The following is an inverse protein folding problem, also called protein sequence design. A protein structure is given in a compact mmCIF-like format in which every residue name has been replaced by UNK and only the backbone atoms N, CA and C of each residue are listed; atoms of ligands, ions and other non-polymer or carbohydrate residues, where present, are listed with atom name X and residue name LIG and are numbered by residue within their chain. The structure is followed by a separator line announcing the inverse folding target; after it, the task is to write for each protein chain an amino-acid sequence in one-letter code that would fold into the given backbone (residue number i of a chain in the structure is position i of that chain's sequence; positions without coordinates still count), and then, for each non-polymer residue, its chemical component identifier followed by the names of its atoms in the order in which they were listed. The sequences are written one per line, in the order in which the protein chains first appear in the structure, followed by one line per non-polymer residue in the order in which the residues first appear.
data_IF_212114424176
#
_entry.id   IF_212114424176
#
_cell.length_a   1.000
_cell.length_b   1.000
_cell.length_c   1.000
_cell.angle_alpha   90.00
_cell.angle_beta   90.00
_cell.angle_gamma   90.00
#
_symmetry.space_group_name_H-M   'P 1'
#
loop_
_entity.id
_entity.type
_entity.pdbx_description
1 polymer ?
#
# COMPACT_ATOMS: atom_id res chain seq x y z
N UNK A 1 -0.31 10.69 12.02
CA UNK A 1 1.13 10.08 11.60
C UNK A 1 2.34 10.78 12.65
N UNK A 2 3.04 10.48 13.36
CA UNK A 2 4.54 10.58 14.41
C UNK A 2 5.49 10.45 13.65
N UNK A 3 6.39 10.95 13.51
CA UNK A 3 7.83 10.62 13.00
C UNK A 3 8.00 9.36 13.93
N UNK A 4 8.80 8.37 13.62
CA UNK A 4 9.16 7.29 14.22
C UNK A 4 10.43 7.32 13.89
N UNK A 5 11.75 7.16 14.92
CA UNK A 5 12.97 7.44 14.75
C UNK A 5 13.56 5.82 14.41
N UNK A 6 13.50 5.71 13.12
CA UNK A 6 14.53 4.49 12.41
C UNK A 6 15.67 4.14 12.88
N UNK A 7 16.14 3.35 13.99
CA UNK A 7 17.39 2.89 14.52
C UNK A 7 17.16 1.32 14.22
N UNK A 8 18.22 0.63 12.37
CA UNK A 8 18.01 -0.22 12.89
C UNK A 8 19.24 -1.18 13.19
N UNK A 9 18.39 -2.28 13.96
CA UNK A 9 19.26 -3.45 14.66
C UNK A 9 20.30 -4.12 14.02
N UNK A 10 21.27 -4.93 14.79
CA UNK A 10 22.27 -5.30 14.14
C UNK A 10 21.36 -7.21 13.75
N UNK A 11 21.52 -7.73 12.60
CA UNK A 11 20.70 -9.04 12.63
C UNK A 11 21.64 -9.77 13.14
N UNK A 12 20.71 -10.92 13.39
CA UNK A 12 21.50 -12.09 13.63
C UNK A 12 22.27 -12.84 12.90
N UNK A 13 23.61 -13.51 13.30
CA UNK A 13 24.90 -14.08 12.88
C UNK A 13 24.48 -14.96 11.39
N UNK A 14 23.26 -15.39 11.38
CA UNK A 14 22.67 -16.69 10.82
C UNK A 14 21.55 -15.96 9.57
N UNK A 15 21.02 -14.33 10.18
CA UNK A 15 19.39 -14.01 9.29
C UNK A 15 20.53 -12.99 8.44
N UNK A 16 21.72 -12.60 8.96
CA UNK A 16 22.75 -11.93 8.23
C UNK A 16 23.12 -12.63 6.75
N UNK A 17 23.53 -13.80 7.37
CA UNK A 17 24.14 -14.46 5.58
C UNK A 17 22.82 -14.82 5.38
N UNK A 18 21.71 -15.36 5.79
CA UNK A 18 20.57 -15.75 4.58
C UNK A 18 19.93 -14.26 4.09
N UNK A 19 20.50 -13.30 4.28
CA UNK A 19 19.89 -11.98 3.75
C UNK A 19 20.90 -11.85 2.79
N UNK A 20 21.75 -11.91 2.91
CA UNK A 20 22.93 -11.42 2.15
C UNK A 20 22.82 -12.65 1.19
N UNK A 21 22.58 -13.68 1.10
CA UNK A 21 22.56 -14.56 0.03
C UNK A 21 21.20 -14.64 -1.05
N UNK A 22 19.98 -14.08 -0.11
CA UNK A 22 19.48 -13.96 -0.87
C UNK A 22 19.19 -12.35 -1.65
N UNK A 23 19.40 -11.60 -1.25
CA UNK A 23 19.86 -10.28 -2.03
C UNK A 23 20.75 -10.37 -3.02
N UNK A 24 21.68 -11.19 -3.29
CA UNK A 24 22.59 -12.01 -3.82
C UNK A 24 21.97 -12.16 -5.44
N UNK A 25 21.39 -13.72 -4.83
CA UNK A 25 20.67 -14.40 -5.64
C UNK A 25 19.50 -13.65 -6.37
N UNK A 26 18.68 -12.96 -5.63
CA UNK A 26 17.79 -11.64 -6.55
C UNK A 26 18.27 -11.25 -7.69
N UNK A 27 19.46 -10.41 -7.50
CA UNK A 27 20.25 -9.64 -8.02
C UNK A 27 21.06 -10.23 -9.40
N UNK A 28 21.18 -11.38 -9.46
CA UNK A 28 21.89 -12.27 -10.29
C UNK A 28 20.50 -13.33 -10.70
N UNK A 29 19.73 -13.53 -10.86
CA UNK A 29 18.89 -13.72 -11.51
C UNK A 29 18.18 -12.78 -12.29
N UNK A 30 17.79 -11.44 -11.48
CA UNK A 30 16.87 -10.42 -12.95
C UNK A 30 18.30 -9.87 -13.71
N UNK A 31 19.60 -10.29 -13.11
CA UNK A 31 20.70 -9.55 -14.50
C UNK A 31 20.74 -10.35 -15.05
N UNK A 32 20.68 -12.19 -15.15
CA UNK A 32 20.30 -13.51 -16.21
C UNK A 32 19.10 -12.83 -16.92
N UNK A 33 18.08 -12.32 -16.86
CA UNK A 33 16.82 -12.33 -17.35
C UNK A 33 16.58 -10.63 -18.06
N UNK A 34 17.00 -9.88 -17.77
CA UNK A 34 17.13 -8.55 -18.54
C UNK A 34 17.34 -8.77 -20.34
N UNK A 35 18.00 -9.83 -20.71
CA UNK A 35 17.96 -9.74 -22.00
C UNK A 35 17.24 -10.98 -22.61
N UNK A 36 16.39 -11.57 -22.28
CA UNK A 36 15.65 -13.19 -22.25
C UNK A 36 14.49 -12.71 -23.02
N UNK A 37 14.31 -13.24 -24.21
CA UNK A 37 13.29 -12.91 -25.24
C UNK A 37 12.01 -12.71 -24.92
N UNK A 38 11.32 -12.03 -25.49
CA UNK A 38 9.96 -11.74 -25.35
C UNK A 38 9.38 -12.53 -26.29
N UNK A 39 7.78 -13.22 -25.35
CA UNK A 39 7.26 -14.51 -25.30
C UNK A 39 7.28 -15.70 -25.22
N UNK A 40 8.78 -15.59 -24.45
CA UNK A 40 9.84 -17.10 -23.28
C UNK A 40 8.83 -17.02 -21.86
N UNK A 41 8.66 -18.14 -21.98
CA UNK A 41 7.99 -18.24 -19.99
C UNK A 41 9.61 -19.54 -19.20
N UNK A 42 9.37 -19.31 -18.20
CA UNK A 42 10.55 -20.27 -17.60
C UNK A 42 10.13 -21.72 -17.65
N UNK A 43 10.50 -22.54 -18.05
CA UNK A 43 9.99 -23.62 -18.65
C UNK A 43 10.57 -24.79 -17.08
N UNK A 44 10.47 -25.72 -16.71
CA UNK A 44 10.83 -27.18 -15.69
C UNK A 44 12.14 -27.00 -15.88
N UNK A 45 12.65 -26.90 -16.89
CA UNK A 45 13.79 -27.27 -17.54
C UNK A 45 15.11 -26.73 -17.27
N UNK A 46 14.21 -24.75 -17.69
CA UNK A 46 15.19 -23.83 -17.76
C UNK A 46 15.27 -23.72 -15.90
N UNK A 47 14.26 -23.95 -14.83
CA UNK A 47 14.06 -23.98 -13.32
C UNK A 47 15.35 -24.93 -12.94
N UNK A 48 14.94 -25.92 -13.75
CA UNK A 48 16.53 -27.14 -13.37
C UNK A 48 17.63 -26.54 -13.23
N UNK A 49 17.56 -26.29 -14.82
CA UNK A 49 18.80 -25.49 -14.91
C UNK A 49 19.32 -24.33 -13.75
N UNK A 50 18.34 -23.32 -13.40
CA UNK A 50 18.79 -22.22 -12.77
C UNK A 50 19.38 -23.27 -10.95
N UNK A 51 18.35 -24.00 -10.37
CA UNK A 51 18.66 -24.52 -9.15
C UNK A 51 20.01 -25.23 -9.30
N UNK A 52 20.07 -26.02 -10.59
CA UNK A 52 21.72 -26.79 -10.80
C UNK A 52 23.16 -25.74 -10.87
N UNK A 53 22.56 -24.57 -10.80
CA UNK A 53 23.66 -23.45 -11.32
C UNK A 53 24.00 -23.11 -9.45
N UNK A 54 23.05 -23.48 -8.91
CA UNK A 54 23.30 -23.04 -7.06
C UNK A 54 22.00 -21.87 -7.07
N UNK A 55 21.31 -21.54 -7.66
CA UNK A 55 20.13 -20.99 -7.26
C UNK A 55 19.03 -21.35 -5.99
N UNK A 56 18.60 -20.73 -5.17
CA UNK A 56 17.86 -21.39 -3.92
C UNK A 56 16.31 -21.59 -4.58
N UNK A 57 16.21 -22.89 -4.55
CA UNK A 57 14.92 -23.83 -5.08
C UNK A 57 13.40 -22.86 -4.96
N UNK A 58 13.67 -22.22 -3.60
CA UNK A 58 12.50 -21.18 -3.11
C UNK A 58 11.90 -19.37 -3.74
N UNK A 59 13.27 -19.33 -4.39
CA UNK A 59 13.19 -18.38 -5.55
C UNK A 59 13.29 -18.49 -6.93
N UNK A 60 13.90 -19.43 -7.39
CA UNK A 60 13.79 -20.26 -8.54
C UNK A 60 12.16 -20.38 -8.97
N UNK A 61 11.44 -20.90 -7.63
CA UNK A 61 10.39 -21.53 -8.14
C UNK A 61 8.89 -20.24 -7.91
N UNK A 62 9.78 -18.70 -7.61
CA UNK A 62 8.95 -17.62 -7.59
C UNK A 62 9.22 -16.79 -8.09
N UNK A 63 10.19 -16.82 -9.09
CA UNK A 63 10.53 -16.37 -9.90
C UNK A 63 9.40 -16.09 -11.39
N UNK A 64 9.48 -14.71 -11.35
CA UNK A 64 8.24 -14.30 -12.63
C UNK A 64 8.84 -13.85 -13.97
N UNK A 65 8.76 -14.67 -14.84
CA UNK A 65 9.42 -13.93 -16.47
C UNK A 65 8.46 -14.32 -17.47
N UNK A 66 7.56 -13.58 -17.63
CA UNK A 66 6.63 -13.33 -18.48
C UNK A 66 6.05 -12.30 -19.43
N UNK A 67 5.61 -12.13 -20.30
CA UNK A 67 4.94 -11.26 -21.69
C UNK A 67 3.38 -10.81 -21.11
N UNK A 68 3.61 -9.62 -20.90
CA UNK A 68 2.39 -8.25 -20.20
C UNK A 68 1.72 -7.82 -21.28
N UNK A 69 0.62 -8.04 -21.48
CA UNK A 69 0.16 -6.69 -22.25
C UNK A 69 -0.88 -6.26 -21.41
N UNK A 70 -0.66 -5.20 -21.27
CA UNK A 70 -1.88 -4.18 -20.65
C UNK A 70 -2.92 -3.39 -21.32
N UNK A 71 -4.14 -3.68 -20.63
CA UNK A 71 -5.22 -2.50 -21.31
C UNK A 71 -5.04 -1.50 -22.05
N UNK A 72 -5.30 -1.37 -23.23
CA UNK A 72 -4.72 0.44 -23.87
C UNK A 72 -3.69 0.31 -24.64
N UNK A 73 -2.68 -0.22 -24.05
CA UNK A 73 -1.95 -0.46 -25.02
C UNK A 73 -1.38 -1.63 -26.19
N UNK A 74 -0.09 -1.29 -27.28
CA UNK A 74 -0.27 -1.86 -28.37
C UNK A 74 0.90 -2.58 -28.23
N UNK A 75 1.74 -2.57 -27.03
CA UNK A 75 2.84 -2.64 -27.14
C UNK A 75 3.04 -4.18 -25.88
N UNK A 76 3.56 -5.39 -25.87
CA UNK A 76 3.68 -6.44 -25.23
C UNK A 76 5.12 -5.97 -24.62
N UNK A 77 5.12 -5.81 -23.16
CA UNK A 77 5.76 -5.91 -22.02
C UNK A 77 6.28 -6.93 -21.43
N UNK A 78 7.81 -7.10 -21.07
CA UNK A 78 8.61 -8.27 -20.22
C UNK A 78 8.33 -7.42 -18.78
N UNK A 79 7.60 -8.68 -18.00
CA UNK A 79 7.26 -8.52 -16.63
C UNK A 79 8.40 -9.66 -15.77
N UNK A 80 9.36 -9.06 -15.36
CA UNK A 80 10.05 -10.35 -14.76
C UNK A 80 10.72 -9.55 -12.89
N UNK A 81 10.61 -10.33 -12.33
CA UNK A 81 10.71 -10.45 -10.87
C UNK A 81 10.02 -11.39 -10.01
N UNK A 82 9.44 -11.37 -9.04
CA UNK A 82 9.29 -12.48 -7.71
C UNK A 82 7.98 -12.46 -7.39
N UNK A 83 6.99 -13.05 -7.13
CA UNK A 83 5.95 -13.23 -6.49
C UNK A 83 6.03 -13.00 -5.09
N UNK A 84 5.34 -12.67 -3.84
CA UNK A 84 5.23 -12.67 -2.72
C UNK A 84 6.49 -13.85 -1.69
N UNK A 85 6.16 -14.94 -2.60
CA UNK A 85 6.08 -16.23 -1.88
C UNK A 85 7.69 -16.57 -1.80
N UNK A 86 8.75 -15.28 -2.86
CA UNK A 86 10.15 -15.51 -2.87
C UNK A 86 10.66 -15.21 -1.45
N UNK A 87 9.90 -14.26 -0.59
CA UNK A 87 10.79 -13.46 0.22
C UNK A 87 10.57 -14.04 1.94
N UNK A 88 11.05 -14.41 2.61
CA UNK A 88 11.16 -15.24 3.50
C UNK A 88 10.48 -14.38 4.56
N UNK A 89 9.18 -14.73 5.12
CA UNK A 89 8.62 -14.46 5.86
C UNK A 89 9.47 -14.01 7.58
N UNK A 90 10.42 -15.54 7.56
CA UNK A 90 10.95 -15.82 8.67
C UNK A 90 12.34 -14.60 8.93
N UNK A 91 12.74 -13.78 8.08
CA UNK A 91 13.51 -13.20 8.40
C UNK A 91 13.50 -11.75 8.16
N UNK A 92 12.03 -10.65 7.24
CA UNK A 92 11.51 -9.67 7.19
C UNK A 92 10.86 -9.46 8.39
N UNK A 93 9.85 -10.61 9.40
CA UNK A 93 9.28 -11.04 10.47
C UNK A 93 9.23 -11.19 11.41
N UNK A 94 11.11 -11.86 11.66
CA UNK A 94 11.51 -12.60 12.55
C UNK A 94 10.97 -11.52 13.46
N UNK A 95 10.61 -12.84 14.89
CA UNK A 95 10.42 -12.13 16.06
C UNK A 95 11.17 -11.23 17.14
N UNK A 96 12.43 -11.57 16.71
CA UNK A 96 13.06 -10.43 17.35
C UNK A 96 13.08 -9.18 16.45
N UNK A 97 13.06 -8.60 15.30
CA UNK A 97 12.93 -7.35 14.19
C UNK A 97 11.18 -7.48 14.55
N UNK A 98 10.67 -7.51 15.00
CA UNK A 98 8.81 -7.65 14.88
C UNK A 98 8.88 -6.93 16.47
N UNK A 99 9.47 -7.39 17.28
CA UNK A 99 9.87 -6.97 18.86
C UNK A 99 10.48 -5.65 18.62
N UNK A 100 11.26 -5.44 17.82
CA UNK A 100 11.57 -4.35 17.77
C UNK A 100 11.20 -3.31 17.38
N UNK A 101 10.54 -3.39 16.15
CA UNK A 101 9.92 -2.49 15.39
C UNK A 101 8.49 -1.84 16.09
N UNK A 102 8.15 -2.80 17.15
CA UNK A 102 6.85 -2.63 18.04
C UNK A 102 7.80 -1.70 18.90
N UNK A 103 8.78 -1.53 19.80
CA UNK A 103 9.10 -0.69 20.14
C UNK A 103 9.33 0.57 19.80
N UNK A 104 9.85 0.46 18.34
CA UNK A 104 9.61 2.03 17.86
C UNK A 104 8.47 2.71 17.47
N UNK A 105 7.62 1.93 17.33
CA UNK A 105 6.16 2.65 16.97
C UNK A 105 5.45 2.48 18.54
N UNK A 106 5.90 2.34 19.31
CA UNK A 106 5.11 2.23 21.09
C UNK A 106 3.69 1.50 20.69
N UNK A 107 4.43 0.45 19.60
CA UNK A 107 3.26 -0.60 19.99
C UNK A 107 2.22 -0.18 18.98
N UNK A 108 2.14 1.11 18.32
CA UNK A 108 0.95 1.26 17.54
C UNK A 108 1.36 1.24 16.15
N UNK A 109 0.39 0.89 15.17
CA UNK A 109 0.34 0.94 13.58
C UNK A 109 1.34 2.50 13.15
N UNK A 110 2.41 1.96 12.60
CA UNK A 110 3.08 3.27 11.90
C UNK A 110 2.44 4.67 11.05
N UNK A 111 1.33 3.89 10.51
CA UNK A 111 0.52 4.64 9.75
C UNK A 111 -0.94 5.45 10.72
N UNK A 112 -1.92 4.26 10.77
CA UNK A 112 -2.98 4.92 11.27
C UNK A 112 -2.91 5.04 12.72
N UNK A 113 -1.84 5.20 13.74
CA UNK A 113 -1.58 4.90 15.39
C UNK A 113 -2.60 4.25 15.93
N UNK A 114 -2.99 3.25 15.28
CA UNK A 114 -3.84 2.46 16.19
C UNK A 114 -3.12 1.68 17.33
N UNK A 115 -3.34 1.38 18.33
CA UNK A 115 -2.44 1.14 19.55
C UNK A 115 -3.24 -0.90 18.78
N UNK A 116 -2.01 -1.65 18.75
CA UNK A 116 -1.92 -2.77 18.17
C UNK A 116 -1.28 -4.39 19.29
N UNK A 117 -0.42 -4.05 19.72
CA UNK A 117 0.10 -4.37 21.26
C UNK A 117 -1.14 -5.07 21.88
N UNK A 118 -2.03 -4.67 22.37
CA UNK A 118 -3.15 -4.92 23.51
C UNK A 118 -3.66 -7.02 23.06
N UNK A 119 -3.76 -6.52 21.34
CA UNK A 119 -4.75 -7.60 20.97
C UNK A 119 -3.48 -8.47 19.84
N UNK A 120 -2.07 -7.95 20.20
CA UNK A 120 -1.53 -8.35 18.64
C UNK A 120 -1.72 -8.55 17.26
N UNK A 121 -2.38 -7.73 16.95
CA UNK A 121 -3.10 -7.34 15.66
C UNK A 121 -2.28 -6.85 14.51
N UNK A 122 -1.06 -6.79 14.65
CA UNK A 122 0.23 -5.85 13.81
C UNK A 122 1.03 -7.27 13.43
N UNK A 123 1.42 -6.95 12.12
CA UNK A 123 2.37 -7.61 11.15
C UNK A 123 3.59 -6.38 10.78
N UNK A 124 4.74 -7.19 10.15
CA UNK A 124 5.63 -6.89 9.28
C UNK A 124 4.77 -6.21 8.13
N UNK A 125 4.94 -4.82 7.52
CA UNK A 125 5.04 -4.36 6.38
C UNK A 125 5.96 -3.33 5.27
N UNK A 126 6.08 -3.03 4.79
CA UNK A 126 6.83 -2.66 3.30
C UNK A 126 6.45 -1.27 3.26
N UNK A 127 7.17 -0.20 3.25
CA UNK A 127 6.83 0.65 2.84
C UNK A 127 6.77 1.04 0.99
N UNK A 128 7.63 0.62 0.44
CA UNK A 128 7.80 0.21 -0.55
C UNK A 128 7.85 -1.09 -0.93
N UNK A 129 6.02 -1.42 -1.86
CA UNK A 129 5.56 -2.56 -1.95
C UNK A 129 7.12 -3.42 -2.54
N UNK A 130 7.15 -4.89 -2.14
CA UNK A 130 8.38 -5.83 -2.59
C UNK A 130 7.99 -6.88 -3.38
N UNK A 131 6.25 -7.26 -3.28
CA UNK A 131 5.40 -8.29 -4.12
C UNK A 131 5.00 -7.88 -5.04
N UNK A 132 4.18 -6.44 -5.11
CA UNK A 132 3.24 -5.94 -5.94
C UNK A 132 3.70 -4.53 -5.65
N UNK A 133 3.69 -4.06 -7.50
CA UNK A 133 2.88 -2.89 -7.86
C UNK A 133 2.12 -2.33 -8.52
N UNK A 134 1.44 -1.76 -7.65
CA UNK A 134 -0.34 -1.51 -8.22
C UNK A 134 0.07 -0.19 -9.18
N UNK A 135 -0.39 -0.14 -9.97
CA UNK A 135 -0.34 1.20 -11.36
C UNK A 135 -1.74 1.77 -11.56
N UNK A 136 -1.72 2.71 -11.58
CA UNK A 136 -3.19 3.26 -12.62
C UNK A 136 -2.75 3.37 -14.11
N UNK A 137 -3.67 3.18 -15.12
CA UNK A 137 -3.29 2.59 -16.38
C UNK A 137 -3.91 3.81 -17.56
N UNK A 138 -5.16 4.44 -16.60
CA UNK A 138 -5.69 5.72 -17.15
C UNK A 138 -6.68 6.19 -16.27
N UNK A 139 -7.59 7.28 -16.98
CA UNK A 139 -8.72 7.90 -16.25
C UNK A 139 -9.63 6.76 -15.59
N UNK A 140 -9.68 5.77 -16.66
CA UNK A 140 -10.42 4.49 -15.62
C UNK A 140 -9.62 4.17 -15.02
N UNK A 141 -10.74 3.42 -13.55
CA UNK A 141 -10.63 3.21 -12.31
C UNK A 141 -9.49 1.70 -12.25
N UNK A 142 -8.94 1.25 -13.65
CA UNK A 142 -8.36 0.19 -13.70
C UNK A 142 -7.13 -0.21 -13.15
N UNK A 143 -6.50 -0.80 -12.07
CA UNK A 143 -5.41 -0.62 -11.83
C UNK A 143 -4.92 -2.23 -12.10
N UNK A 144 -3.43 -2.02 -12.57
CA UNK A 144 -2.46 -3.19 -13.00
C UNK A 144 -1.83 -3.36 -11.98
N UNK A 145 -1.56 -4.54 -11.69
CA UNK A 145 -0.61 -5.00 -10.42
C UNK A 145 0.85 -5.87 -11.82
N UNK A 146 1.90 -5.24 -11.39
CA UNK A 146 3.09 -5.89 -12.04
C UNK A 146 3.88 -6.29 -10.51
N UNK A 147 5.01 -7.47 -11.06
CA UNK A 147 6.09 -7.35 -10.37
C UNK A 147 6.83 -6.08 -10.22
N UNK A 148 7.56 -5.94 -8.51
CA UNK A 148 7.55 -4.88 -7.98
C UNK A 148 9.46 -4.66 -8.54
N UNK A 149 10.18 -3.41 -8.69
CA UNK A 149 11.12 -3.36 -8.60
C UNK A 149 11.78 -3.15 -7.34
N UNK A 150 11.16 -3.65 -6.59
CA UNK A 150 11.64 -3.15 -5.08
C UNK A 150 12.14 -4.34 -4.33
N UNK A 151 12.15 -5.44 -5.03
CA UNK A 151 12.59 -6.55 -4.27
C UNK A 151 13.87 -6.79 -3.56
N UNK A 152 14.51 -5.50 -3.95
CA UNK A 152 15.93 -5.64 -3.26
C UNK A 152 16.15 -5.50 -2.01
N UNK A 153 14.90 -4.43 -1.79
CA UNK A 153 14.08 -3.86 -0.33
C UNK A 153 13.72 -4.58 0.42
N UNK A 154 13.43 -6.04 0.58
CA UNK A 154 12.52 -7.33 0.96
C UNK A 154 13.20 -6.96 2.66
N UNK A 155 14.21 -6.85 2.68
CA UNK A 155 15.17 -7.23 3.99
C UNK A 155 16.07 -5.67 4.56
N UNK A 156 15.43 -4.69 3.92
CA UNK A 156 15.93 -3.57 4.62
C UNK A 156 15.17 -2.95 5.30
N UNK A 157 15.78 -2.78 6.88
CA UNK A 157 14.35 -2.21 7.86
C UNK A 157 14.37 -0.79 7.64
N UNK A 158 14.73 -0.21 6.78
CA UNK A 158 14.26 1.36 6.23
C UNK A 158 13.30 1.56 6.09
N UNK A 159 12.93 -0.04 5.50
CA UNK A 159 11.44 -0.07 4.32
C UNK A 159 10.50 -0.84 4.98
N UNK A 160 10.51 -1.83 6.71
CA UNK A 160 9.94 -2.35 7.16
C UNK A 160 9.19 -1.66 8.24
N UNK A 161 7.80 -2.09 8.46
CA UNK A 161 7.38 -1.13 9.23
C UNK A 161 6.16 -1.76 10.53
N UNK A 162 5.76 -1.62 11.23
CA UNK A 162 4.79 -1.85 12.42
C UNK A 162 3.29 -1.29 12.09
N UNK A 163 2.83 -2.52 11.21
CA UNK A 163 1.68 -2.09 10.74
C UNK A 163 -0.07 -3.16 11.18
N UNK A 164 -0.98 -2.38 10.82
CA UNK A 164 -2.28 -3.30 10.86
C UNK A 164 -2.34 -3.55 9.57
N UNK A 165 -3.20 -4.74 9.47
CA UNK A 165 -3.91 -5.58 8.34
C UNK A 165 -4.36 -4.61 7.58
N UNK A 166 -5.33 -3.40 8.13
CA UNK A 166 -5.86 -2.39 7.17
C UNK A 166 -5.05 -1.73 6.43
N UNK A 167 -3.92 -1.17 7.29
CA UNK A 167 -3.32 0.09 6.50
C UNK A 167 -2.15 -0.82 5.28
N UNK A 168 -1.88 -1.94 5.94
CA UNK A 168 -1.03 -3.09 5.00
C UNK A 168 -1.30 -3.49 3.61
N UNK A 169 -2.58 -4.51 3.89
CA UNK A 169 -3.49 -5.25 2.50
C UNK A 169 -4.38 -4.37 2.53
N UNK A 170 -5.35 -3.94 3.01
CA UNK A 170 -6.47 -3.34 2.55
C UNK A 170 -6.38 -1.90 1.78
N UNK A 171 -5.98 -1.37 2.59
CA UNK A 171 -5.84 0.36 1.67
C UNK A 171 -4.18 0.55 0.96
N UNK A 172 -2.84 0.66 1.92
CA UNK A 172 -1.85 0.63 1.30
C UNK A 172 -1.74 -0.87 0.01
N UNK A 173 -1.53 -1.61 -0.14
CA UNK A 173 -1.58 -2.54 -1.06
C UNK A 173 -0.25 -2.57 -1.72
N UNK A 174 -0.70 -2.60 -2.91
CA UNK A 174 1.42 -2.49 -4.05
C UNK A 174 1.06 -1.07 -4.35
N UNK A 175 0.11 0.08 -3.84
CA UNK A 175 -0.01 1.43 -4.26
C UNK A 175 0.96 2.04 -3.65
N UNK A 176 2.16 2.64 -4.60
CA UNK A 176 3.31 3.54 -4.19
C UNK A 176 3.50 4.70 -5.45
N UNK A 177 2.62 5.49 -5.07
CA UNK A 177 2.66 7.04 -6.02
C UNK A 177 3.59 7.54 -6.43
N UNK A 178 4.37 7.82 -7.27
CA UNK A 178 5.28 9.08 -7.07
C UNK A 178 5.49 9.94 -8.40
N UNK A 179 6.39 11.09 -8.01
CA UNK A 179 6.78 11.90 -9.11
C UNK A 179 7.80 11.75 -9.84
N UNK A 180 7.57 11.58 -11.80
CA UNK A 180 8.64 11.21 -12.27
C UNK A 180 8.94 9.83 -12.32
N UNK A 181 10.04 9.48 -12.83
CA UNK A 181 10.15 8.20 -13.14
C UNK A 181 10.48 7.54 -11.83
N UNK A 182 10.73 6.12 -12.11
CA UNK A 182 10.42 5.32 -11.06
C UNK A 182 11.98 4.24 -11.05
N UNK A 183 12.28 3.79 -10.12
CA UNK A 183 13.50 2.20 -10.39
C UNK A 183 12.78 1.51 -11.24
N UNK A 184 13.83 1.25 -11.89
CA UNK A 184 15.61 0.92 -12.65
C UNK A 184 15.55 2.31 -13.21
N UNK A 185 14.70 3.43 -13.85
CA UNK A 185 14.80 4.26 -14.97
C UNK A 185 16.05 5.16 -14.32
N UNK A 186 15.53 5.61 -12.58
CA UNK A 186 16.64 6.23 -12.04
C UNK A 186 16.40 5.61 -10.68
N UNK A 187 18.14 6.43 -10.32
CA UNK A 187 18.30 5.70 -8.51
C UNK A 187 16.68 5.81 -7.63
N UNK A 188 16.61 4.77 -6.35
CA UNK A 188 15.92 4.56 -5.58
C UNK A 188 15.92 6.14 -4.66
N UNK A 189 17.43 6.89 -4.79
CA UNK A 189 17.22 7.71 -3.94
C UNK A 189 16.66 9.33 -4.24
N UNK A 190 16.46 9.23 -6.20
CA UNK A 190 16.04 10.29 -6.63
C UNK A 190 14.59 9.98 -6.72
N UNK A 191 13.89 9.00 -6.03
CA UNK A 191 12.19 9.28 -6.30
C UNK A 191 11.76 9.98 -5.24
N UNK A 192 10.25 10.60 -5.58
CA UNK A 192 9.87 11.47 -5.37
C UNK A 192 8.86 10.76 -5.03
N UNK A 193 8.12 10.27 -3.43
CA UNK A 193 7.12 9.31 -3.17
C UNK A 193 5.82 10.34 -2.67
N UNK A 194 5.34 10.19 -3.15
CA UNK A 194 3.55 10.73 -2.51
C UNK A 194 3.06 10.18 -1.62
N UNK A 195 3.44 9.04 -0.83
CA UNK A 195 3.25 8.26 0.33
C UNK A 195 4.22 9.08 1.39
N UNK A 196 3.58 9.88 2.77
CA UNK A 196 4.71 9.76 3.47
C UNK A 196 5.51 8.94 4.20
N UNK A 197 6.59 8.76 4.39
CA UNK A 197 7.76 7.76 5.04
C UNK A 197 7.88 8.61 6.55
N UNK A 198 6.89 7.47 7.97
CA UNK A 198 7.28 8.22 9.13
C UNK A 198 9.06 8.03 9.63
N UNK A 199 9.47 7.64 8.92
CA UNK A 199 10.96 6.92 8.93
C UNK A 199 11.64 8.28 8.35
N UNK A 200 11.38 8.84 7.28
CA UNK A 200 12.22 10.01 6.79
C UNK A 200 11.94 11.35 6.74
N UNK A 201 10.50 11.47 6.96
CA UNK A 201 10.42 12.41 7.05
C UNK A 201 9.20 12.84 8.28
N UNK A 202 8.52 13.98 8.69
CA UNK A 202 7.53 14.50 9.93
C UNK A 202 6.40 14.43 9.00
N UNK A 203 5.70 13.53 9.33
CA UNK A 203 3.99 12.97 8.87
C UNK A 203 3.03 14.04 9.46
N UNK A 204 3.91 15.03 9.88
CA UNK A 204 3.00 16.19 10.99
C UNK A 204 3.15 17.31 10.00
N UNK A 205 4.09 17.06 8.65
CA UNK A 205 4.27 18.33 8.24
C UNK A 205 2.87 18.22 6.58
N UNK A 206 2.74 16.94 6.55
CA UNK A 206 1.56 16.54 5.52
C UNK A 206 0.34 15.94 6.21
N UNK A 207 -0.17 15.38 7.18
CA UNK A 207 -1.35 15.00 7.57
C UNK A 207 -1.39 15.32 9.44
N UNK A 208 -2.73 16.47 9.18
CA UNK A 208 -3.25 16.85 10.83
C UNK A 208 -4.52 16.19 10.82
N UNK A 209 -4.76 16.25 12.05
CA UNK A 209 -6.21 15.73 12.07
C UNK A 209 -7.23 16.64 13.06
N UNK A 210 -8.57 16.89 12.41
CA UNK A 210 -9.90 17.66 13.08
C UNK A 210 -10.26 16.93 14.17
N UNK A 211 -9.82 17.69 15.55
CA UNK A 211 -10.35 17.24 17.03
C UNK A 211 -12.16 17.35 16.88
N UNK A 212 -12.79 17.83 16.30
CA UNK A 212 -14.05 17.51 16.45
C UNK A 212 -14.37 16.72 15.56
N UNK A 213 -14.58 16.27 14.58
CA UNK A 213 -14.75 14.98 13.63
C UNK A 213 -13.65 13.73 13.98
N UNK A 214 -12.68 13.70 13.83
CA UNK A 214 -11.63 12.87 14.32
C UNK A 214 -11.31 12.40 12.51
N UNK A 215 -11.31 12.91 12.20
CA UNK A 215 -11.26 12.95 10.51
C UNK A 215 -9.63 13.66 10.32
N UNK A 216 -8.75 12.78 9.27
CA UNK A 216 -7.12 13.25 8.96
C UNK A 216 -7.63 14.52 7.72
N UNK A 217 -6.75 15.52 7.57
CA UNK A 217 -7.13 16.43 6.47
C UNK A 217 -5.08 16.66 5.94
N UNK A 218 -5.37 16.97 4.69
CA UNK A 218 -4.14 17.67 3.90
C UNK A 218 -3.45 18.74 4.78
N UNK A 219 -2.70 18.90 5.39
CA UNK A 219 -2.26 19.72 6.32
C UNK A 219 -0.65 20.84 5.22
N UNK A 220 -0.12 19.92 4.66
CA UNK A 220 0.64 20.50 3.65
C UNK A 220 -0.10 21.53 2.84
N UNK A 221 -1.17 21.02 1.90
CA UNK A 221 -2.37 22.12 1.21
C UNK A 221 -2.38 23.07 1.70
N UNK A 222 -3.14 23.08 3.12
CA UNK A 222 -3.89 24.15 3.82
C UNK A 222 -3.23 25.16 4.76
N UNK A 223 -1.56 24.48 5.36
CA UNK A 223 -0.52 25.54 5.68
C UNK A 223 -0.07 26.17 4.29
N UNK A 224 0.36 25.78 3.50
CA UNK A 224 0.50 26.55 2.30
C UNK A 224 -0.26 27.30 1.38
N UNK A 225 -2.20 26.97 1.77
CA UNK A 225 -2.60 27.99 1.05
C UNK A 225 -2.68 29.42 2.18
N UNK A 226 -2.65 28.86 3.41
CA UNK A 226 -2.79 29.75 4.08
C UNK A 226 -1.20 30.96 4.33
N UNK A 227 -0.07 30.58 4.55
CA UNK A 227 1.18 31.03 3.95
C UNK A 227 0.52 32.31 2.59
N UNK A 228 0.47 31.76 1.86
CA UNK A 228 0.37 32.62 0.55
C UNK A 228 -0.64 33.47 0.88
N UNK A 229 -1.65 33.20 1.17
CA UNK A 229 -3.17 34.36 0.81
C UNK A 229 -3.05 35.33 2.16
N UNK A 230 -2.26 34.91 3.56
CA UNK A 230 -1.93 35.84 4.77
C UNK A 230 -0.73 35.98 4.49
N UNK A 231 -0.01 35.96 3.91
CA UNK A 231 1.55 36.11 4.04
C UNK A 231 2.29 35.46 5.65
N UNK A 232 1.65 34.85 5.86
CA UNK A 232 2.37 34.38 7.38
C UNK A 232 3.24 33.01 7.33
N UNK A 233 4.13 32.92 8.28
CA UNK A 233 4.84 31.23 8.25
C UNK A 233 3.93 29.99 8.54
N UNK A 234 4.89 29.28 8.46
CA UNK A 234 4.02 27.89 8.68
C UNK A 234 4.13 27.42 10.13
N UNK A 235 4.99 28.24 11.34
CA UNK A 235 4.46 28.27 12.53
C UNK A 235 3.16 28.94 12.76
N UNK A 236 3.30 30.23 12.49
CA UNK A 236 1.97 31.21 12.87
C UNK A 236 0.59 30.02 11.99
N UNK A 237 0.61 29.89 10.67
CA UNK A 237 -0.48 28.79 9.60
C UNK A 237 -0.60 28.05 11.05
N UNK A 238 0.19 27.13 11.37
CA UNK A 238 0.23 25.70 12.41
C UNK A 238 -0.97 26.39 13.74
N UNK A 239 -0.61 27.54 14.53
CA UNK A 239 -1.21 28.25 15.63
C UNK A 239 -2.29 28.99 14.93
N UNK A 240 -2.69 29.43 13.42
CA UNK A 240 -3.84 29.91 13.07
C UNK A 240 -5.04 28.85 13.61
N UNK A 241 -4.34 27.44 12.83
CA UNK A 241 -5.25 26.25 12.43
C UNK A 241 -5.92 25.80 13.92
N UNK A 242 -5.06 25.82 14.92
CA UNK A 242 -5.43 25.22 16.56
C UNK A 242 -6.31 26.72 16.87
N UNK A 243 -6.23 27.88 16.41
CA UNK A 243 -6.97 29.10 17.08
C UNK A 243 -8.60 29.21 16.74
N UNK A 244 -8.59 28.41 15.16
CA UNK A 244 -9.80 28.75 14.68
C UNK A 244 -10.19 27.00 13.71
N UNK A 245 -9.89 26.56 14.63
CA UNK A 245 -10.57 24.66 14.23
C UNK A 245 -11.97 25.52 13.15
N UNK A 246 -13.12 26.03 13.05
CA UNK A 246 -14.11 26.40 12.22
C UNK A 246 -13.19 26.41 10.33
N UNK A 247 -11.72 26.41 10.79
CA UNK A 247 -10.89 26.35 9.38
C UNK A 247 -11.38 25.12 8.88
N UNK A 248 -11.25 23.78 9.22
CA UNK A 248 -11.49 22.63 9.25
C UNK A 248 -12.89 21.63 8.69
N UNK A 249 -14.01 22.85 9.75
CA UNK A 249 -15.46 22.46 8.93
C UNK A 249 -15.32 22.75 8.16
N UNK A 250 -15.02 24.38 7.21
CA UNK A 250 -14.63 24.62 6.21
C UNK A 250 -14.07 23.81 5.51
N UNK A 251 -13.10 22.94 5.48
CA UNK A 251 -12.20 22.37 4.82
C UNK A 251 -13.10 21.91 3.60
N UNK A 252 -13.64 21.37 4.17
CA UNK A 252 -14.55 20.72 2.29
C UNK A 252 -15.49 21.41 1.49
N UNK A 253 -15.50 22.62 2.18
CA UNK A 253 -15.50 23.95 1.01
C UNK A 253 -14.85 24.90 0.81
N UNK A 254 -13.85 24.36 1.75
CA UNK A 254 -12.20 25.34 1.62
C UNK A 254 -11.68 25.08 0.27
N UNK A 255 -11.64 23.60 0.45
CA UNK A 255 -10.94 23.25 -1.27
C UNK A 255 -11.39 22.43 -2.41
N UNK A 256 -12.71 22.93 -1.95
CA UNK A 256 -13.96 23.66 -3.22
C UNK A 256 -14.35 24.68 -3.32
N UNK A 257 -13.32 25.62 -2.45
CA UNK A 257 -13.52 26.97 -2.58
C UNK A 257 -13.15 27.48 -4.26
N UNK A 258 -14.08 28.94 -4.96
CA UNK A 258 -13.27 29.15 -5.85
C UNK A 258 -11.66 29.62 -5.94
N UNK A 259 -11.89 30.37 -4.38
CA UNK A 259 -10.09 31.02 -4.15
C UNK A 259 -8.89 30.28 -4.19
N UNK A 260 -9.56 29.00 -3.48
CA UNK A 260 -8.60 27.73 -3.37
C UNK A 260 -8.39 27.26 -4.68
N UNK A 261 -9.45 26.86 -5.42
CA UNK A 261 -9.05 26.37 -6.50
C UNK A 261 -7.90 27.24 -7.91
N UNK A 262 -8.51 28.78 -7.43
CA UNK A 262 -7.45 29.53 -8.38
C UNK A 262 -6.00 29.60 -7.77
N UNK A 263 -6.08 29.62 -6.31
CA UNK A 263 -4.55 29.57 -6.17
C UNK A 263 -3.88 28.28 -6.58
N UNK A 264 -4.64 27.14 -6.22
CA UNK A 264 -3.95 26.02 -6.56
C UNK A 264 -3.59 25.32 -8.26
N UNK A 265 -4.46 26.61 -9.09
CA UNK A 265 -4.35 26.51 -10.44
C UNK A 265 -2.98 27.50 -11.22
N UNK A 266 -3.12 28.51 -10.05
CA UNK A 266 -1.84 29.67 -9.79
C UNK A 266 -0.27 29.07 -9.65
N UNK A 267 0.06 27.67 -9.06
CA UNK A 267 1.02 27.04 -8.83
C UNK A 267 1.63 26.50 -9.97
N UNK A 268 3.21 26.36 -10.42
CA UNK A 268 3.64 25.34 -11.20
C UNK A 268 3.06 23.99 -10.96
N UNK A 269 3.27 23.13 -12.47
CA UNK A 269 2.79 22.02 -11.81
C UNK A 269 3.38 21.09 -10.93
N UNK A 270 4.72 21.21 -10.93
CA UNK A 270 5.88 20.15 -9.76
C UNK A 270 5.26 20.59 -8.51
N UNK A 271 5.33 21.71 -8.05
CA UNK A 271 4.54 22.43 -7.01
C UNK A 271 3.55 21.69 -6.41
N UNK A 272 2.57 21.56 -7.51
CA UNK A 272 0.95 21.48 -7.31
C UNK A 272 1.00 19.97 -7.33
N UNK A 273 1.93 19.09 -7.99
CA UNK A 273 1.80 17.56 -7.85
C UNK A 273 2.51 17.27 -6.10
N UNK A 274 3.28 17.82 -6.19
CA UNK A 274 4.23 17.29 -5.04
C UNK A 274 3.33 18.23 -3.30
N UNK A 275 2.66 18.95 -3.28
CA UNK A 275 1.36 19.32 -2.45
C UNK A 275 0.29 18.58 -2.80
N UNK A 276 0.51 17.07 -2.63
CA UNK A 276 -0.85 16.24 -2.69
C UNK A 276 -0.29 15.34 -2.01
N UNK A 277 0.87 15.21 -1.76
CA UNK A 277 1.97 14.32 -0.56
C UNK A 277 0.64 13.83 0.80
N UNK A 278 0.26 14.96 1.08
CA UNK A 278 -0.77 14.68 2.33
C UNK A 278 -2.43 13.81 1.95
N UNK A 279 -2.29 14.69 1.55
CA UNK A 279 -3.77 14.14 0.31
C UNK A 279 -3.77 12.50 -0.31
N UNK A 280 -2.48 12.05 -0.94
CA UNK A 280 -2.16 11.13 -1.34
C UNK A 280 -2.39 9.87 -0.13
N UNK A 281 -1.40 10.39 1.08
CA UNK A 281 -1.05 9.39 2.35
C UNK A 281 -2.79 9.30 2.81
N UNK A 282 -3.51 9.94 2.72
CA UNK A 282 -4.86 10.04 3.40
C UNK A 282 -5.45 9.20 3.05
N UNK A 283 -5.75 9.34 1.56
CA UNK A 283 -6.21 8.38 0.42
C UNK A 283 -6.30 6.74 1.04
N UNK A 284 -4.49 6.72 0.17
CA UNK A 284 -4.21 5.44 0.18
C UNK A 284 -3.81 4.14 1.38
N UNK A 285 -4.13 5.64 2.53
CA UNK A 285 -4.27 4.78 4.09
C UNK A 285 -5.51 4.79 4.40
N UNK A 286 -6.18 4.92 3.99
CA UNK A 286 -7.87 5.18 4.44
C UNK A 286 -7.55 5.94 5.71
N UNK A 287 -6.95 7.13 6.32
CA UNK A 287 -7.02 7.69 7.01
C UNK A 287 -8.12 8.27 7.54
N UNK A 288 -9.06 7.84 6.95
CA UNK A 288 -10.85 8.41 6.93
C UNK A 288 -11.76 7.09 6.85
N UNK A 289 -11.14 6.22 6.87
CA UNK A 289 -12.39 5.35 6.98
C UNK A 289 -13.13 4.60 8.25
N UNK A 290 -14.65 4.82 8.18
CA UNK A 290 -15.52 5.33 9.23
C UNK A 290 -14.94 4.39 10.63
N UNK A 291 -14.14 3.31 10.88
CA UNK A 291 -14.19 2.50 12.05
C UNK A 291 -12.84 3.64 12.23
N UNK A 292 -11.69 3.69 11.53
CA UNK A 292 -11.10 4.89 12.50
C UNK A 292 -11.41 5.88 12.94
N UNK A 293 -12.19 6.46 12.08
CA UNK A 293 -12.88 7.69 12.43
C UNK A 293 -13.33 7.76 13.58
N UNK A 294 -14.37 7.11 14.25
CA UNK A 294 -15.38 6.40 15.16
C UNK A 294 -14.15 6.44 15.98
N UNK A 295 -13.11 4.99 16.25
CA UNK A 295 -12.12 5.23 16.98
C UNK A 295 -11.49 6.23 17.59
N UNK A 296 -10.83 7.16 17.09
CA UNK A 296 -10.34 8.36 16.71
C UNK A 296 -11.52 9.47 18.00
N UNK A 297 -12.97 9.26 17.84
CA UNK A 297 -13.59 10.22 18.04
C UNK A 297 -13.50 9.61 19.51
N UNK A 298 -13.59 8.45 19.90
CA UNK A 298 -13.53 7.95 21.29
C UNK A 298 -12.45 7.50 22.22
N UNK A 299 -11.06 8.36 21.50
CA UNK A 299 -9.93 8.56 21.88
C UNK A 299 -10.29 9.91 22.33
N UNK A 300 -10.54 10.90 21.55
CA UNK A 300 -10.86 12.10 21.76
C UNK A 300 -11.67 12.79 23.32
N UNK A 301 -12.88 12.19 23.18
CA UNK A 301 -13.31 11.75 24.38
C UNK A 301 -12.97 11.69 25.59
N UNK A 302 -12.28 10.64 25.58
CA UNK A 302 -11.46 10.05 26.74
C UNK A 302 -9.98 11.03 26.98
N UNK A 303 -9.71 11.86 25.66
CA UNK A 303 -8.30 12.75 25.95
C UNK A 303 -8.90 14.16 26.55
N UNK A 304 -10.38 14.39 26.45
CA UNK A 304 -11.23 15.54 26.61
C UNK A 304 -11.43 15.74 28.18
N UNK A 305 -11.51 14.01 28.94
CA UNK A 305 -11.56 14.16 30.73
C UNK A 305 -10.03 14.63 30.86
N UNK A 306 -9.00 14.02 30.09
CA UNK A 306 -7.57 14.16 31.03
C UNK A 306 -7.63 15.79 30.73
N UNK A 307 -7.84 16.45 29.35
CA UNK A 307 -7.36 17.82 29.71
C UNK A 307 -8.29 18.82 30.48
N UNK A 308 -9.70 18.38 30.69
CA UNK A 308 -10.38 19.25 32.03
C UNK A 308 -9.81 19.08 33.30
N UNK A 309 -9.41 17.92 33.39
CA UNK A 309 -8.11 18.03 35.14
C UNK A 309 -7.13 19.17 34.86
N UNK A 310 -6.30 18.67 33.87
CA UNK A 310 -5.33 19.55 33.38
C UNK A 310 -5.64 21.19 33.59
N UNK A 311 -6.59 21.55 33.04
CA UNK A 311 -7.05 22.68 33.18
C UNK A 311 -7.61 23.91 34.76
N UNK A 312 -8.40 22.69 35.16
CA UNK A 312 -8.41 22.76 36.53
C UNK A 312 -7.70 22.79 37.59
N UNK A 313 -6.05 22.60 37.55
CA UNK A 313 -4.96 22.46 37.93
C UNK A 313 -4.46 23.82 38.02
N UNK A 314 -4.99 24.87 36.71
CA UNK A 314 -3.96 26.30 36.61
C UNK A 314 -2.15 25.84 36.76
N UNK A 315 -2.30 24.41 36.13
CA UNK A 315 -1.19 24.64 35.39
C UNK A 315 -1.23 25.00 33.91
N UNK A 316 -0.36 26.07 33.45
CA UNK A 316 -0.10 26.51 31.52
C UNK A 316 0.87 25.94 30.96
N UNK A 317 1.62 25.02 31.52
CA UNK A 317 2.27 24.29 30.85
C UNK A 317 1.85 22.96 30.32
N UNK A 318 0.68 23.21 29.02
CA UNK A 318 0.48 22.45 27.92
C UNK A 318 1.95 21.59 27.51
N UNK A 319 2.53 21.53 26.86
CA UNK A 319 3.52 20.84 26.44
C UNK A 319 4.33 19.85 27.55
N UNK A 320 4.59 20.20 29.10
CA UNK A 320 4.75 19.32 29.94
C UNK A 320 3.26 18.44 30.02
N UNK A 321 2.27 18.73 29.56
CA UNK A 321 1.22 18.07 30.15
C UNK A 321 1.26 17.05 29.10
N UNK A 322 1.08 17.21 27.68
CA UNK A 322 1.31 16.36 26.15
C UNK A 322 2.48 15.30 26.48
N UNK A 323 3.41 15.77 27.33
CA UNK A 323 4.90 14.54 27.07
C UNK A 323 4.72 13.69 28.48
N UNK A 324 3.76 14.25 29.67
CA UNK A 324 3.28 12.90 30.84
C UNK A 324 2.26 12.31 30.53
N UNK A 325 1.49 12.46 29.33
CA UNK A 325 0.30 11.87 29.18
C UNK A 325 0.58 10.30 28.35
N UNK A 326 -0.32 9.24 29.17
CA UNK A 326 0.21 7.77 28.67
C UNK A 326 -0.60 7.82 27.43
N UNK A 327 0.02 8.15 26.74
CA UNK A 327 -1.22 8.23 24.99
C UNK A 327 -0.75 7.19 24.47
N UNK A 328 -1.09 5.76 24.15
CA UNK A 328 -1.18 4.50 23.70
C UNK A 328 -1.57 4.66 22.20
N UNK A 329 -2.33 5.77 21.38
CA UNK A 329 -2.68 5.12 20.89
C UNK A 329 -2.99 6.93 20.19
N UNK A 330 -2.96 7.36 18.85
CA UNK A 330 -3.35 8.13 17.83
C UNK A 330 -2.72 9.93 18.26
N UNK A 331 -1.78 9.64 19.17
CA UNK A 331 -0.17 10.75 19.35
C UNK A 331 -0.58 12.04 18.80
N UNK A 332 -0.68 11.70 17.07
CA UNK A 332 -0.98 12.80 16.27
C UNK A 332 -1.82 13.94 16.62
N UNK A 333 -3.52 13.11 16.83
CA UNK A 333 -4.63 13.21 16.73
C UNK A 333 -4.34 14.58 18.74
N UNK A 334 -3.95 13.74 19.23
CA UNK A 334 -3.75 14.21 20.67
C UNK A 334 -3.37 15.73 20.86
N UNK A 335 -2.25 15.52 20.13
CA UNK A 335 -1.68 17.51 19.87
C UNK A 335 -2.36 17.95 19.65
N UNK A 336 -3.07 17.52 17.90
CA UNK A 336 -4.08 18.66 17.49
C UNK A 336 -5.33 19.24 18.42
N UNK A 337 -6.09 17.94 19.06
CA UNK A 337 -7.22 18.52 20.09
C UNK A 337 -6.38 19.24 21.00
N UNK A 338 -5.59 18.67 21.93
CA UNK A 338 -4.55 19.62 23.21
C UNK A 338 -4.62 21.32 22.73
N UNK A 339 -4.18 21.30 21.76
CA UNK A 339 -3.68 23.00 21.12
C UNK A 339 -4.87 23.53 20.98
N UNK A 340 -6.14 22.83 19.91
CA UNK A 340 -7.25 23.33 19.78
C UNK A 340 -7.87 23.58 21.32
N UNK A 341 -8.28 22.89 21.66
CA UNK A 341 -8.62 23.67 23.01
C UNK A 341 -8.22 24.39 24.15
N UNK A 342 -6.96 24.74 24.02
CA UNK A 342 -6.26 25.36 24.65
C UNK A 342 -5.94 26.62 23.88
N UNK A 343 -6.26 26.86 23.14
CA UNK A 343 -6.21 28.50 22.30
C UNK A 343 -8.07 28.61 22.14
N UNK A 344 -8.69 27.69 22.34
CA UNK A 344 -10.04 27.93 22.19
C UNK A 344 -10.82 29.09 23.66
N UNK A 345 -9.96 29.70 24.11
CA UNK A 345 -10.59 30.11 25.41
C UNK A 345 -11.74 30.63 25.53
N UNK A 346 -13.23 30.18 25.36
CA UNK A 346 -14.22 30.42 26.05
C UNK A 346 -15.19 29.75 25.54
N UNK A 347 -16.64 29.02 26.35
CA UNK A 347 -17.03 28.62 25.85
C UNK A 347 -18.35 28.70 25.13
N UNK A 348 -18.28 27.71 24.01
CA UNK A 348 -19.98 27.47 23.13
C UNK A 348 -19.44 25.99 22.78
N UNK A 349 -20.11 25.10 23.53
CA UNK A 349 -20.44 23.48 23.68
C UNK A 349 -21.76 23.96 22.19
N UNK A 350 -21.72 23.83 21.23
CA UNK A 350 -22.64 22.97 20.27
C UNK A 350 -22.19 21.71 19.85
N UNK A 351 -22.93 20.54 20.80
CA UNK A 351 -23.24 19.50 20.02
C UNK A 351 -24.35 19.57 19.29
N UNK A 352 -24.24 19.54 17.77
CA UNK A 352 -24.54 18.89 17.12
C UNK A 352 -24.14 19.28 15.50
N UNK A 353 -23.83 17.98 14.67
CA UNK A 353 -24.31 17.37 13.46
C UNK A 353 -24.15 16.09 13.29
N UNK A 354 -25.04 15.53 12.73
CA UNK A 354 -24.89 14.36 11.68
C UNK A 354 -24.79 15.06 10.19
N UNK A 355 -23.71 14.49 9.89
CA UNK A 355 -22.82 14.22 8.56
C UNK A 355 -23.48 13.39 8.17
N UNK A 356 -23.71 13.57 7.15
CA UNK A 356 -24.18 12.07 5.77
C UNK A 356 -23.01 11.71 5.53
N UNK A 357 -22.83 10.38 5.18
CA UNK A 357 -21.51 10.04 4.72
C UNK A 357 -21.73 9.52 3.09
N UNK A 358 -20.62 10.30 2.28
CA UNK A 358 -20.42 9.56 1.32
C UNK A 358 -19.49 9.08 1.13
N UNK A 359 -18.97 7.48 1.46
CA UNK A 359 -18.45 6.59 1.09
C UNK A 359 -18.29 6.36 -0.26
N UNK A 360 -17.39 6.24 -1.02
CA UNK A 360 -16.67 5.31 -2.07
C UNK A 360 -15.38 3.94 -0.97
N UNK A 361 -16.14 2.91 -0.87
CA UNK A 361 -15.06 2.26 -0.64
C UNK A 361 -14.04 2.05 -1.96
N UNK A 362 -13.19 2.45 -1.86
CA UNK A 362 -12.22 1.93 -2.30
C UNK A 362 -11.27 0.68 -2.11
N UNK A 363 -11.24 0.06 -1.27
CA UNK A 363 -10.72 -1.29 -0.54
C UNK A 363 -10.67 -2.72 -1.78
N UNK A 364 -10.34 -2.53 -2.49
CA UNK A 364 -9.91 -4.16 -3.43
C UNK A 364 -10.00 -5.25 -2.36
N UNK A 365 -11.15 -6.21 -2.19
CA UNK A 365 -11.42 -6.84 -1.06
C UNK A 365 -10.47 -8.60 -1.16
N UNK A 366 -9.55 -8.08 -1.76
CA UNK A 366 -8.46 -9.18 -2.20
C UNK A 366 -6.68 -9.16 -1.73
N UNK A 367 -6.52 -10.31 -0.96
CA UNK A 367 -5.24 -9.83 -0.30
C UNK A 367 -4.05 -9.67 -1.64
N UNK A 368 -3.05 -9.06 -0.96
CA UNK A 368 -2.12 -9.01 -2.05
C UNK A 368 -1.25 -9.95 -2.11
N UNK A 369 -1.16 -10.76 -1.51
CA UNK A 369 -0.26 -12.16 -2.48
C UNK A 369 -0.93 -12.90 -2.86
N UNK A 370 -2.48 -12.70 -3.08
CA UNK A 370 -3.31 -13.37 -4.14
C UNK A 370 -3.31 -12.40 -5.24
N UNK A 371 -3.47 -10.83 -5.26
CA UNK A 371 -3.16 -9.99 -6.41
C UNK A 371 -1.90 -10.44 -7.15
N UNK A 372 -0.88 -10.36 -6.35
CA UNK A 372 0.15 -10.38 -7.02
C UNK A 372 0.36 -11.89 -8.02
N UNK A 373 0.03 -12.77 -7.41
CA UNK A 373 0.28 -14.12 -7.84
C UNK A 373 -0.85 -14.44 -8.78
N UNK A 374 -1.78 -14.12 -9.44
CA UNK A 374 -2.84 -14.66 -10.33
C UNK A 374 -2.98 -13.54 -11.63
N UNK A 375 -2.66 -14.29 -12.72
CA UNK A 375 -3.07 -13.20 -14.35
C UNK A 375 -3.73 -14.59 -15.43
N UNK A 376 -4.65 -13.65 -16.16
CA UNK A 376 -5.17 -14.44 -17.95
C UNK A 376 -3.47 -14.71 -17.76
N UNK A 377 -3.75 -16.27 -18.41
CA UNK A 377 -2.70 -16.46 -19.96
C UNK A 377 -3.97 -16.54 -20.89
N UNK A 378 -3.26 -16.50 -22.30
CA UNK A 378 -3.72 -16.18 -23.62
C UNK A 378 -2.44 -16.98 -24.46
N UNK A 379 -2.93 -18.29 -24.94
CA UNK A 379 -1.67 -18.48 -26.33
C UNK A 379 -2.55 -18.22 -27.52
N UNK A 380 -1.83 -18.03 -28.54
CA UNK A 380 -1.67 -17.84 -29.65
C UNK A 380 -2.66 -17.95 -30.66
N UNK A 381 -3.10 -18.91 -30.52
CA UNK A 381 -4.24 -19.81 -30.57
C UNK A 381 -5.68 -19.20 -30.61
N UNK A 382 -5.31 -18.76 -29.24
CA UNK A 382 -6.75 -18.22 -28.68
C UNK A 382 -6.92 -16.61 -28.28
N UNK A 383 -6.24 -15.84 -29.22
CA UNK A 383 -6.20 -14.46 -29.27
C UNK A 383 -7.80 -14.00 -29.36
N UNK A 384 -8.34 -14.45 -30.82
CA UNK A 384 -9.50 -14.37 -30.87
C UNK A 384 -10.61 -14.76 -29.86
N UNK A 385 -10.32 -15.82 -29.32
CA UNK A 385 -11.83 -16.22 -28.02
C UNK A 385 -12.04 -14.57 -27.28
N UNK A 386 -13.34 -14.62 -27.46
CA UNK A 386 -13.75 -13.55 -26.68
C UNK A 386 -15.05 -14.33 -25.44
N UNK A 387 -14.88 -15.44 -25.05
CA UNK A 387 -16.03 -15.97 -23.95
C UNK A 387 -15.03 -16.60 -22.82
N UNK A 388 -13.62 -16.67 -23.60
CA UNK A 388 -12.93 -17.67 -22.27
C UNK A 388 -11.17 -16.96 -22.02
N UNK A 389 -11.10 -17.02 -20.76
CA UNK A 389 -9.44 -16.64 -20.64
C UNK A 389 -9.19 -17.43 -19.18
N UNK A 390 -8.27 -18.11 -19.71
CA UNK A 390 -7.17 -19.03 -18.79
C UNK A 390 -6.45 -18.34 -17.65
N UNK A 391 -6.79 -18.87 -16.46
CA UNK A 391 -6.58 -18.33 -14.95
C UNK A 391 -5.25 -18.66 -14.50
N UNK A 392 -4.45 -18.57 -14.42
CA UNK A 392 -3.24 -18.94 -14.09
C UNK A 392 -2.27 -18.61 -12.39
N UNK A 393 -1.84 -19.45 -11.77
CA UNK A 393 -1.20 -19.10 -10.78
C UNK A 393 0.05 -18.91 -10.98
N UNK A 394 0.58 -17.48 -10.65
CA UNK A 394 2.34 -17.57 -10.94
C UNK A 394 3.49 -18.17 -10.03
N UNK A 395 3.17 -19.35 -10.04
CA UNK A 395 3.99 -20.30 -9.07
C UNK A 395 4.85 -21.46 -10.49
N UNK A 396 6.07 -22.01 -10.64
CA UNK A 396 6.88 -22.38 -11.42
C UNK A 396 5.94 -24.42 -11.64
N UNK A 397 4.91 -24.22 -10.81
CA UNK A 397 4.41 -25.91 -10.80
C UNK A 397 2.66 -25.21 -11.87
N UNK A 398 2.36 -24.02 -12.02
CA UNK A 398 1.30 -23.90 -13.29
C UNK A 398 0.96 -25.14 -14.11
N UNK A 399 0.05 -25.70 -14.77
CA UNK A 399 0.04 -27.10 -15.60
C UNK A 399 -0.12 -25.98 -17.05
N UNK A 400 -0.11 -24.43 -17.57
CA UNK A 400 -0.07 -24.28 -18.30
C UNK A 400 0.98 -22.60 -18.97
N UNK A 401 1.41 -22.14 -18.22
CA UNK A 401 3.07 -22.29 -18.19
C UNK A 401 3.76 -22.53 -16.99
N UNK A 402 5.14 -22.46 -17.90
CA UNK A 402 6.13 -23.13 -16.72
C UNK A 402 6.39 -25.12 -17.15
N UNK A 403 5.65 -25.76 -17.87
CA UNK A 403 6.13 -26.75 -18.12
C UNK A 403 6.64 -27.28 -19.38
N UNK A 404 5.91 -26.74 -20.43
CA UNK A 404 6.76 -26.85 -21.94
C UNK A 404 6.22 -25.40 -22.33
N UNK A 405 6.97 -25.33 -23.15
CA UNK A 405 6.77 -23.91 -24.32
C UNK A 405 5.65 -24.90 -25.42
N UNK A 406 4.36 -24.62 -25.57
CA UNK A 406 3.25 -24.92 -26.51
C UNK A 406 3.44 -24.31 -27.75
N UNK A 407 3.27 -23.20 -27.11
CA UNK A 407 3.20 -21.88 -28.23
C UNK A 407 3.37 -20.61 -27.31
N UNK A 408 3.01 -19.27 -28.09
CA UNK A 408 3.11 -18.04 -27.84
C UNK A 408 2.33 -17.85 -26.30
N UNK A 409 2.70 -17.26 -25.27
CA UNK A 409 1.98 -16.72 -24.22
C UNK A 409 1.47 -15.20 -24.11
N UNK A 410 0.62 -14.79 -23.59
CA UNK A 410 0.27 -13.16 -23.45
C UNK A 410 -0.17 -13.34 -22.11
N UNK A 411 0.15 -12.89 -21.29
CA UNK A 411 -0.36 -12.38 -20.23
C UNK A 411 -1.21 -11.10 -19.70
N UNK A 412 -2.53 -11.41 -19.22
CA UNK A 412 -2.79 -10.26 -18.90
C UNK A 412 -3.24 -9.72 -17.55
N UNK A 413 -3.19 -8.88 -17.20
CA UNK A 413 -3.59 -7.98 -15.41
C UNK A 413 -5.38 -8.36 -15.19
N UNK A 414 -5.55 -9.08 -14.02
CA UNK A 414 -6.95 -9.20 -13.40
C UNK A 414 -7.51 -8.28 -12.96
N UNK A 415 -8.72 -7.76 -13.77
CA UNK A 415 -9.64 -6.61 -13.18
C UNK A 415 -10.10 -6.57 -12.06
N UNK A 416 -9.34 -6.47 -10.73
CA UNK A 416 -10.16 -6.58 -9.45
C UNK A 416 -11.44 -6.69 -9.05
N UNK A 417 -11.84 -5.26 -10.12
CA UNK A 417 -13.33 -4.40 -9.47
C UNK A 417 -14.25 -5.32 -10.68
N UNK A 418 -13.98 -5.45 -11.94
CA UNK A 418 -14.75 -6.01 -12.81
C UNK A 418 -14.97 -7.72 -12.89
N UNK A 419 -13.79 -8.43 -12.67
CA UNK A 419 -13.44 -9.52 -12.70
C UNK A 419 -14.02 -10.35 -11.31
N UNK A 420 -14.65 -10.09 -10.21
CA UNK A 420 -14.58 -10.23 -9.06
C UNK A 420 -15.76 -11.08 -8.62
N UNK A 421 -16.58 -11.05 -9.93
CA UNK A 421 -17.70 -12.07 -9.80
C UNK A 421 -17.91 -12.87 -11.18
N UNK A 422 -16.44 -12.49 -11.76
CA UNK A 422 -16.81 -13.49 -13.40
C UNK A 422 -17.01 -14.90 -12.70
N UNK A 423 -17.20 -15.95 -13.47
CA UNK A 423 -17.49 -17.09 -13.30
C UNK A 423 -16.11 -18.13 -13.80
N UNK A 424 -15.61 -18.55 -12.67
CA UNK A 424 -14.28 -19.67 -12.77
C UNK A 424 -14.64 -20.88 -12.89
N UNK A 425 -14.18 -21.92 -13.63
CA UNK A 425 -14.30 -22.70 -13.98
C UNK A 425 -13.06 -23.90 -13.35
N UNK A 426 -13.30 -24.99 -13.00
CA UNK A 426 -11.74 -25.76 -12.51
C UNK A 426 -12.47 -27.17 -13.14
N UNK A 427 -11.44 -27.69 -14.30
CA UNK A 427 -11.17 -29.10 -14.70
C UNK A 427 -10.45 -30.04 -13.59
N UNK A 428 -10.62 -30.53 -12.95
CA UNK A 428 -9.86 -32.08 -12.55
C UNK A 428 -10.02 -33.08 -13.70
N UNK A 429 -9.82 -34.15 -13.37
CA UNK A 429 -9.43 -35.55 -14.05
C UNK A 429 -10.92 -36.20 -14.63
N UNK A 430 -11.88 -35.83 -13.20
CA UNK A 430 -13.10 -36.59 -13.20
C UNK A 430 -14.19 -35.63 -13.66
N UNK A 431 -13.82 -34.35 -12.86
CA UNK A 431 -15.35 -32.87 -12.80
C UNK A 431 -14.79 -32.02 -13.28
N UNK A 432 -15.93 -30.94 -13.51
CA UNK A 432 -15.96 -29.50 -13.73
C UNK A 432 -16.59 -28.72 -12.74
N UNK A 433 -15.87 -27.74 -11.52
CA UNK A 433 -16.80 -27.17 -10.64
C UNK A 433 -16.65 -25.43 -10.75
N UNK A 434 -17.36 -25.25 -10.02
CA UNK A 434 -17.02 -23.29 -10.66
C UNK A 434 -17.20 -22.36 -9.15
N UNK A 435 -16.68 -21.59 -9.63
CA UNK A 435 -16.15 -20.86 -8.30
C UNK A 435 -16.07 -19.35 -8.51
N UNK A 436 -15.50 -18.84 -7.72
CA UNK A 436 -15.33 -16.93 -8.11
C UNK A 436 -13.99 -16.66 -7.32
N UNK A 437 -13.72 -15.71 -7.91
CA UNK A 437 -12.32 -14.55 -7.17
C UNK A 437 -12.29 -14.58 -5.70
N UNK A 438 -13.62 -14.37 -5.51
CA UNK A 438 -13.93 -14.25 -4.15
C UNK A 438 -13.42 -15.13 -3.14
N UNK A 439 -14.44 -16.50 -3.47
CA UNK A 439 -13.63 -17.89 -2.59
C UNK A 439 -12.48 -18.76 -3.06
N UNK A 440 -11.48 -17.98 -4.26
CA UNK A 440 -10.46 -18.47 -4.30
C UNK A 440 -9.56 -17.66 -3.18
N UNK A 441 -9.95 -16.62 -3.22
CA UNK A 441 -9.15 -15.48 -2.37
C UNK A 441 -9.01 -16.16 -0.35
N UNK A 442 -10.19 -16.66 -0.33
CA UNK A 442 -10.37 -17.11 0.83
C UNK A 442 -9.34 -18.56 1.24
N UNK A 443 -9.02 -19.11 0.24
CA UNK A 443 -8.22 -20.41 -0.03
C UNK A 443 -7.18 -20.33 1.12
N UNK A 444 -6.29 -21.28 0.84
CA UNK A 444 -4.75 -21.28 1.34
C UNK A 444 -3.76 -21.12 0.38
N UNK A 445 -3.05 -20.28 0.34
CA UNK A 445 -2.15 -20.29 -0.52
C UNK A 445 -1.49 -21.41 -1.20
N UNK A 446 -1.25 -22.55 -0.43
CA UNK A 446 -0.60 -23.78 -1.02
C UNK A 446 -1.59 -24.43 -1.31
N UNK A 447 -3.04 -24.26 -0.81
CA UNK A 447 -4.08 -25.13 -1.62
C UNK A 447 -4.55 -24.56 -2.71
N UNK A 448 -4.07 -23.10 -3.22
CA UNK A 448 -4.06 -22.51 -4.56
C UNK A 448 -3.11 -22.95 -5.28
N UNK A 449 -1.63 -22.94 -4.94
CA UNK A 449 -0.90 -23.65 -5.77
C UNK A 449 -1.22 -24.83 -6.17
N UNK A 450 -1.75 -25.89 -5.10
CA UNK A 450 -2.25 -27.02 -5.87
C UNK A 450 -3.37 -27.40 -6.93
N UNK A 451 -4.53 -26.75 -6.30
CA UNK A 451 -5.34 -26.40 -7.53
C UNK A 451 -4.78 -25.88 -8.71
N UNK A 452 -4.10 -25.18 -8.86
CA UNK A 452 -3.85 -24.85 -10.77
C UNK A 452 -2.58 -25.64 -11.24
N UNK A 453 -1.60 -26.22 -9.95
CA UNK A 453 -0.62 -27.26 -10.72
C UNK A 453 -1.32 -28.17 -11.05
N UNK A 454 -2.73 -28.78 -10.40
CA UNK A 454 -3.03 -30.33 -10.87
C UNK A 454 -4.51 -30.02 -11.52
N UNK A 455 -5.10 -28.90 -11.72
CA UNK A 455 -6.24 -28.75 -12.80
C UNK A 455 -5.86 -27.66 -14.02
N UNK A 456 -7.19 -27.50 -14.93
CA UNK A 456 -7.02 -26.63 -16.02
C UNK A 456 -8.15 -26.00 -15.58
N UNK A 457 -7.66 -24.15 -15.48
CA UNK A 457 -8.53 -22.74 -14.50
C UNK A 457 -8.91 -22.24 -15.30
N UNK A 458 -9.89 -22.06 -15.94
CA UNK A 458 -10.45 -20.88 -16.75
C UNK A 458 -11.38 -19.94 -16.30
N UNK A 459 -11.78 -18.62 -16.64
CA UNK A 459 -12.47 -17.60 -16.50
C UNK A 459 -13.62 -17.43 -17.52
N UNK A 460 -14.70 -17.55 -17.63
CA UNK A 460 -16.03 -17.75 -18.49
C UNK A 460 -16.36 -16.24 -18.64
N UNK A 461 -16.57 -15.41 -19.73
CA UNK A 461 -17.31 -13.88 -19.86
C UNK A 461 -16.61 -13.26 -20.89
N UNK A 462 -17.03 -12.23 -21.54
CA UNK A 462 -17.53 -11.69 -22.66
C UNK A 462 -15.96 -11.04 -22.39
N UNK A 463 -14.82 -11.31 -23.23
CA UNK A 463 -13.66 -10.60 -23.31
C UNK A 463 -13.29 -10.02 -24.39
N UNK A 464 -12.86 -8.99 -24.31
CA UNK A 464 -12.23 -8.03 -25.46
C UNK A 464 -10.45 -9.00 -26.21
N UNK A 465 -11.38 -9.10 -27.74
CA UNK A 465 -10.52 -10.35 -28.77
C UNK A 465 -9.08 -9.69 -28.63
N UNK A 466 -8.22 -10.31 -28.82
CA UNK A 466 -7.16 -9.66 -28.61
C UNK A 466 -6.31 -9.80 -30.11
N UNK A 467 -5.33 -8.97 -30.68
CA UNK A 467 -4.59 -8.70 -31.61
C UNK A 467 -3.14 -9.33 -31.93
N UNK A 468 -2.62 -10.09 -32.70
CA UNK A 468 -1.24 -10.65 -33.32
C UNK A 468 -0.30 -8.96 -32.48
N UNK A 469 0.64 -8.74 -31.70
CA UNK A 469 1.59 -7.49 -31.69
C UNK A 469 2.42 -7.02 -33.14
#
# INVERSE_FOLDING_TARGET
MIQIDCKPIAWLPDEDVKIAAANKQMQALMARLVDAPKYHTLTIEDRKQLVSEGYAPDLVNNLVFITLRLTGLTEDLVNVGFNYAAFDTALFASDHLKAHLQQLSNGCCAYCESYLLATNSGEVGHFRPVELLERPVSTHLDVVATCSPYFSLAYDQNNLLFVCNACHEQYKGGQFPLVGERAPLINIDQEQPLLVCPYLEDPRQFVRFDPQSGRAYAFDVLSTFLMDSKSISHNEAEQLVWSQPELLQESHDLMESPAFTRWLQSLDKDSAIQLTKGQTTIEILGLNRPELVISRLNAIGQLHFAYERFKLSKNDDLPAFIDSLPLLQYRSLAIDALHTWHNQQSPQATTDNTTTHQNQPSSLPFPNWFRASLRYCVEESNLADNHKRNLVFLSANDRLYGQKAKERCVFLPVNWKQDKHKLIKVRSQRNIWETSLSELADSRPLELINLFTHNDVWVEGPFEALHSA
#
